data_IF_523300847166
#
_entry.id   IF_523300847166
#
_cell.length_a   1.000
_cell.length_b   1.000
_cell.length_c   1.000
_cell.angle_alpha   90.00
_cell.angle_beta   90.00
_cell.angle_gamma   90.00
#
_symmetry.space_group_name_H-M   'P 1'
#
loop_
_entity.id
_entity.type
_entity.pdbx_description
1 polymer ?
#
# COMPACT_ATOMS: atom_id res chain seq x y z
N UNK A 1 25.62 25.28 11.47
CA UNK A 1 26.39 24.28 10.21
C UNK A 1 28.32 24.86 10.59
N UNK A 2 28.49 25.63 10.75
CA UNK A 2 30.08 25.41 10.70
C UNK A 2 30.92 24.75 12.22
N UNK A 3 30.33 25.21 13.21
CA UNK A 3 30.59 25.19 14.45
C UNK A 3 30.61 22.82 14.54
N UNK A 4 29.59 22.69 13.78
CA UNK A 4 29.28 21.18 13.79
C UNK A 4 30.13 20.36 13.05
N UNK A 5 30.94 21.04 11.97
CA UNK A 5 31.87 20.62 11.09
C UNK A 5 33.29 20.63 11.67
N UNK A 6 32.94 21.67 12.48
CA UNK A 6 34.80 22.10 13.65
C UNK A 6 34.72 20.83 14.91
N UNK A 7 33.34 20.37 14.62
CA UNK A 7 33.37 19.12 16.04
C UNK A 7 33.48 17.86 15.35
N UNK A 8 33.29 17.37 14.36
CA UNK A 8 33.28 16.47 13.29
C UNK A 8 34.28 16.27 12.64
N UNK A 9 34.84 17.31 12.46
CA UNK A 9 36.61 17.51 11.67
C UNK A 9 36.31 15.95 10.12
N UNK A 10 36.68 15.56 9.68
CA UNK A 10 36.75 14.60 7.89
C UNK A 10 35.89 13.77 8.69
N UNK A 11 34.65 13.66 9.45
CA UNK A 11 33.53 13.13 9.47
C UNK A 11 32.30 13.75 9.17
N UNK A 12 32.65 15.17 8.97
CA UNK A 12 31.37 15.82 8.69
C UNK A 12 30.65 15.62 7.76
N UNK A 13 31.42 15.60 6.36
CA UNK A 13 30.76 15.05 4.93
C UNK A 13 29.24 13.90 5.43
N UNK A 14 30.04 12.65 5.86
CA UNK A 14 29.21 11.86 5.99
C UNK A 14 27.96 12.10 7.10
N UNK A 15 28.33 12.81 8.35
CA UNK A 15 27.36 12.76 9.20
C UNK A 15 26.49 13.96 8.31
N UNK A 16 26.53 14.79 7.98
CA UNK A 16 25.62 15.81 7.47
C UNK A 16 24.95 15.66 6.12
N UNK A 17 25.31 14.28 5.20
CA UNK A 17 24.29 13.41 4.15
C UNK A 17 23.64 12.49 5.00
N UNK A 18 24.27 12.06 6.31
CA UNK A 18 23.39 11.03 7.17
C UNK A 18 22.05 11.96 7.97
N UNK A 19 22.78 13.28 8.08
CA UNK A 19 21.54 13.84 8.89
C UNK A 19 20.20 14.60 8.34
N UNK A 20 20.62 15.14 7.01
CA UNK A 20 19.57 15.22 5.98
C UNK A 20 18.98 14.15 5.05
N UNK A 21 19.66 13.34 5.43
CA UNK A 21 19.03 11.54 5.10
C UNK A 21 17.77 11.64 6.19
N UNK A 22 18.04 11.34 7.52
CA UNK A 22 17.26 11.41 8.27
C UNK A 22 16.18 12.39 7.93
N UNK A 23 16.19 13.41 8.32
CA UNK A 23 15.24 14.79 7.93
C UNK A 23 14.59 14.32 6.56
N UNK A 24 14.57 13.97 5.74
CA UNK A 24 14.00 13.24 4.09
C UNK A 24 13.01 12.32 4.64
N UNK A 25 13.59 11.03 5.67
CA UNK A 25 12.85 10.33 5.83
C UNK A 25 11.35 10.57 7.06
N UNK A 26 12.19 11.31 8.04
CA UNK A 26 11.22 11.64 9.03
C UNK A 26 9.77 12.61 7.80
N UNK A 27 10.79 13.38 7.54
CA UNK A 27 9.44 14.49 6.64
C UNK A 27 8.51 13.84 5.57
N UNK A 28 8.50 12.13 5.41
CA UNK A 28 8.08 11.38 4.51
C UNK A 28 6.97 10.35 5.86
N UNK A 29 7.73 9.99 6.48
CA UNK A 29 7.04 9.01 7.41
C UNK A 29 6.09 9.76 8.66
N UNK A 30 6.96 11.16 8.83
CA UNK A 30 5.60 11.62 9.71
C UNK A 30 4.22 11.89 9.22
N UNK A 31 3.92 12.53 8.41
CA UNK A 31 2.65 13.13 7.54
C UNK A 31 1.87 11.37 7.31
N UNK A 32 2.64 10.60 6.98
CA UNK A 32 2.28 9.24 6.07
C UNK A 32 1.82 8.43 7.69
N UNK A 33 2.30 8.47 9.08
CA UNK A 33 1.64 8.32 10.06
C UNK A 33 0.40 8.98 10.10
N UNK A 34 0.66 10.10 10.07
CA UNK A 34 -0.51 10.88 10.45
C UNK A 34 -1.55 10.47 9.44
N UNK A 35 -1.53 10.26 7.74
CA UNK A 35 -2.10 9.99 7.02
C UNK A 35 -3.41 8.62 7.25
N UNK A 36 -2.46 7.30 7.89
CA UNK A 36 -3.02 6.16 8.51
C UNK A 36 -3.61 6.66 9.62
N UNK A 37 -3.25 7.22 10.42
CA UNK A 37 -4.33 7.66 11.71
C UNK A 37 -5.54 7.63 11.39
N UNK A 38 -5.53 8.97 10.71
CA UNK A 38 -6.24 9.43 9.82
C UNK A 38 -7.61 9.15 8.77
N UNK A 39 -7.49 8.23 8.31
CA UNK A 39 -7.79 6.82 7.29
C UNK A 39 -8.54 6.30 8.48
N UNK A 40 -8.26 5.53 9.66
CA UNK A 40 -9.01 5.21 10.39
C UNK A 40 -10.10 5.90 11.09
N UNK A 41 -10.10 7.30 11.39
CA UNK A 41 -11.14 7.64 11.08
C UNK A 41 -11.87 8.25 10.26
N UNK A 42 -11.49 8.67 9.31
CA UNK A 42 -12.23 8.63 8.30
C UNK A 42 -13.18 7.29 7.13
N UNK A 43 -12.66 6.07 7.92
CA UNK A 43 -13.39 5.52 6.97
C UNK A 43 -14.74 5.19 7.98
N UNK A 44 -14.80 5.06 9.71
CA UNK A 44 -15.23 4.75 10.20
C UNK A 44 -16.53 6.09 10.40
N UNK A 45 -16.36 7.63 9.77
CA UNK A 45 -17.08 8.04 8.99
C UNK A 45 -17.38 7.93 8.02
N UNK A 46 -16.88 7.85 6.59
CA UNK A 46 -17.63 7.55 5.67
C UNK A 46 -18.70 6.26 5.61
N UNK A 47 -17.97 5.50 5.94
CA UNK A 47 -19.46 4.08 6.21
C UNK A 47 -20.06 4.87 6.86
N UNK A 48 -20.17 5.31 8.59
CA UNK A 48 -21.05 5.25 8.89
C UNK A 48 -22.29 6.47 8.15
N UNK A 49 -21.75 7.63 7.53
CA UNK A 49 -22.48 8.61 6.66
C UNK A 49 -23.49 7.67 5.83
N UNK A 50 -22.45 6.53 4.91
CA UNK A 50 -23.45 5.53 3.82
C UNK A 50 -24.02 4.93 4.82
N UNK A 51 -24.16 4.39 5.82
CA UNK A 51 -25.20 4.05 6.54
C UNK A 51 -25.96 4.56 7.41
N UNK A 52 -26.51 5.71 7.02
CA UNK A 52 -27.30 6.93 7.60
C UNK A 52 -27.08 6.92 9.17
N UNK A 53 -25.70 6.89 9.28
CA UNK A 53 -25.60 6.85 11.00
C UNK A 53 -24.40 8.06 11.36
N UNK A 54 -23.83 8.44 12.68
CA UNK A 54 -22.81 9.47 13.07
C UNK A 54 -21.67 8.28 13.04
N UNK A 55 -20.90 8.58 12.64
CA UNK A 55 -19.49 7.97 13.00
C UNK A 55 -18.84 8.56 14.68
N UNK A 56 -17.72 8.24 14.76
CA UNK A 56 -16.91 9.10 15.91
C UNK A 56 -16.63 10.16 15.91
N UNK A 57 -17.53 11.16 16.77
CA UNK A 57 -18.08 12.56 17.27
C UNK A 57 -17.42 13.04 18.62
N UNK A 58 -17.28 12.57 19.15
CA UNK A 58 -17.36 12.72 21.12
C UNK A 58 -15.84 12.84 21.51
N UNK A 59 -14.78 12.58 21.14
CA UNK A 59 -13.74 12.58 21.50
C UNK A 59 -12.77 13.70 20.68
N UNK A 60 -12.47 14.93 21.16
CA UNK A 60 -12.17 16.03 20.38
C UNK A 60 -13.57 16.83 19.46
N UNK A 61 -12.81 17.77 18.73
CA UNK A 61 -13.97 18.99 18.22
C UNK A 61 -14.71 17.76 16.66
N UNK A 62 -15.63 17.11 16.77
CA UNK A 62 -16.03 16.16 15.78
C UNK A 62 -15.59 14.78 15.61
N UNK A 63 -14.78 14.41 16.80
CA UNK A 63 -13.84 13.50 16.86
C UNK A 63 -12.30 13.38 16.38
N UNK A 64 -12.26 14.23 15.77
CA UNK A 64 -10.86 14.22 15.47
C UNK A 64 -9.61 13.57 16.34
N UNK A 65 -9.51 14.07 17.50
CA UNK A 65 -8.59 13.12 18.43
C UNK A 65 -9.11 12.02 18.33
N UNK A 66 -9.62 10.98 18.03
CA UNK A 66 -10.12 9.63 18.32
C UNK A 66 -8.93 8.52 17.86
N UNK A 67 -8.16 8.79 16.74
CA UNK A 67 -7.06 8.20 16.21
C UNK A 67 -5.92 8.49 17.60
N UNK A 68 -5.79 9.81 17.72
CA UNK A 68 -4.92 9.68 18.92
C UNK A 68 -5.10 8.81 20.31
N UNK A 69 -6.20 9.10 20.64
CA UNK A 69 -6.77 7.86 22.23
C UNK A 69 -6.88 6.97 21.65
N UNK A 70 -7.22 5.67 20.33
CA UNK A 70 -7.56 4.98 20.02
C UNK A 70 -5.42 4.30 19.82
N UNK A 71 -4.96 4.98 19.87
CA UNK A 71 -3.45 5.38 19.42
C UNK A 71 -2.71 4.96 20.86
N UNK A 72 -3.03 6.06 21.82
CA UNK A 72 -2.84 6.05 23.44
C UNK A 72 -3.37 4.71 24.41
N UNK A 73 -4.64 4.54 23.71
CA UNK A 73 -5.51 3.08 24.67
C UNK A 73 -4.43 2.11 24.55
N UNK A 74 -3.46 1.73 22.99
CA UNK A 74 -3.10 0.45 22.58
C UNK A 74 -0.88 0.78 23.29
N UNK A 75 -1.21 1.90 23.04
CA UNK A 75 0.53 2.35 23.88
C UNK A 75 0.32 1.53 25.44
N UNK A 76 -0.51 1.89 26.00
CA UNK A 76 -0.70 1.65 27.15
C UNK A 76 -1.33 0.18 27.91
N UNK A 77 -2.02 -0.26 26.69
CA UNK A 77 -2.33 -2.20 26.81
C UNK A 77 -0.97 -2.90 26.95
N UNK A 78 -1.18 -4.05 27.81
CA UNK A 78 -0.29 -4.63 27.94
C UNK A 78 -0.23 -5.67 26.78
N UNK A 79 1.47 -5.97 26.43
CA UNK A 79 1.61 -7.12 25.15
C UNK A 79 1.45 -8.59 26.01
N UNK A 80 0.54 -9.00 25.74
CA UNK A 80 0.72 -10.60 26.23
C UNK A 80 1.22 -11.55 25.48
N UNK A 81 2.44 -12.45 25.63
CA UNK A 81 2.14 -13.23 25.00
C UNK A 81 2.16 -15.13 25.59
N UNK A 82 1.43 -15.58 24.79
CA UNK A 82 1.03 -17.05 24.81
C UNK A 82 2.39 -17.37 25.49
N UNK A 83 2.27 -18.52 26.06
CA UNK A 83 3.35 -18.94 26.82
C UNK A 83 3.88 -20.41 25.72
N UNK A 84 2.97 -21.06 25.27
CA UNK A 84 3.54 -21.37 24.04
C UNK A 84 4.12 -21.16 22.44
N UNK A 85 3.94 -19.72 22.83
CA UNK A 85 4.79 -19.20 21.44
C UNK A 85 6.20 -18.91 21.62
N UNK A 86 6.72 -18.48 20.12
CA UNK A 86 8.29 -18.48 20.39
C UNK A 86 7.91 -17.43 20.62
N UNK A 87 8.63 -16.50 21.19
CA UNK A 87 8.88 -15.26 21.93
C UNK A 87 9.70 -14.13 20.48
N UNK A 88 11.31 -14.64 20.29
CA UNK A 88 11.90 -14.11 19.21
C UNK A 88 10.76 -13.72 17.95
N UNK A 89 10.23 -14.59 17.45
CA UNK A 89 9.57 -14.88 15.96
C UNK A 89 7.76 -13.98 16.57
N UNK A 90 7.73 -14.33 17.40
CA UNK A 90 6.11 -13.62 17.93
C UNK A 90 6.49 -11.81 17.64
N UNK A 91 7.64 -11.41 18.08
CA UNK A 91 7.59 -10.18 18.23
C UNK A 91 8.42 -9.46 16.75
N UNK A 92 8.63 -10.33 16.25
CA UNK A 92 9.38 -10.21 14.56
C UNK A 92 8.47 -9.90 13.68
N UNK A 93 7.01 -10.78 13.96
CA UNK A 93 6.28 -10.92 13.17
C UNK A 93 5.54 -9.13 12.39
N UNK A 94 5.36 -8.70 13.64
CA UNK A 94 4.80 -7.01 13.52
C UNK A 94 6.51 -6.20 12.81
N UNK A 95 7.02 -6.43 13.23
CA UNK A 95 8.47 -5.52 12.78
C UNK A 95 8.63 -5.70 11.27
N UNK A 96 8.31 -6.70 10.55
CA UNK A 96 8.46 -7.39 9.24
C UNK A 96 7.15 -7.06 8.62
N UNK A 97 5.76 -7.10 9.21
CA UNK A 97 4.90 -6.50 8.63
C UNK A 97 5.44 -4.87 7.94
N UNK A 98 5.79 -4.24 9.01
CA UNK A 98 5.63 -2.68 9.05
C UNK A 98 6.86 -1.96 8.54
N UNK A 99 7.74 -2.88 8.45
CA UNK A 99 8.99 -2.24 8.28
C UNK A 99 9.06 -1.80 6.23
N UNK A 100 8.84 -3.56 6.10
CA UNK A 100 9.09 -3.31 4.09
C UNK A 100 8.14 -2.16 3.88
N UNK A 101 6.80 -1.84 4.29
CA UNK A 101 5.59 -0.90 3.83
C UNK A 101 6.19 0.22 4.00
N UNK A 102 6.83 0.90 5.16
CA UNK A 102 7.77 2.59 5.21
C UNK A 102 8.65 2.62 4.31
N UNK A 103 10.03 1.43 4.31
CA UNK A 103 10.61 1.06 2.91
C UNK A 103 10.49 1.44 2.00
N UNK A 104 9.28 1.00 1.27
CA UNK A 104 8.50 1.22 -0.21
C UNK A 104 8.83 2.83 -0.39
N UNK A 105 8.35 3.25 0.80
CA UNK A 105 8.06 4.65 0.10
C UNK A 105 9.41 5.36 -0.12
N UNK A 106 10.50 4.95 0.21
CA UNK A 106 11.97 5.83 -0.43
C UNK A 106 11.91 5.79 -1.50
N UNK A 107 11.19 5.01 -2.68
CA UNK A 107 11.47 5.47 -3.97
C UNK A 107 10.26 5.60 -4.45
N UNK A 108 8.81 6.22 -3.96
CA UNK A 108 8.00 7.01 -4.32
C UNK A 108 8.07 8.47 -4.75
N UNK A 109 8.14 8.73 -6.09
CA UNK A 109 7.87 10.05 -6.24
C UNK A 109 6.77 11.21 -5.83
N UNK A 110 7.04 11.95 -5.24
CA UNK A 110 5.62 12.57 -5.04
C UNK A 110 5.72 14.31 -5.81
N UNK A 111 6.85 14.00 -6.63
CA UNK A 111 6.99 15.41 -7.29
C UNK A 111 8.46 14.58 -8.26
N UNK A 112 8.93 15.63 -9.40
CA UNK A 112 9.96 15.59 -10.53
C UNK A 112 10.94 15.69 -9.81
N UNK A 113 11.15 16.19 -8.56
CA UNK A 113 12.28 16.39 -7.60
C UNK A 113 12.06 16.11 -6.25
N UNK A 114 11.04 15.94 -5.87
CA UNK A 114 10.84 14.83 -4.31
C UNK A 114 11.04 13.67 -4.29
N UNK A 115 11.82 13.18 -4.35
CA UNK A 115 12.29 11.46 -3.72
C UNK A 115 12.87 10.98 -3.27
N UNK A 116 13.14 10.53 -2.18
CA UNK A 116 13.94 10.15 -1.41
C UNK A 116 15.41 9.32 -1.64
N UNK A 117 14.71 8.34 -2.91
CA UNK A 117 16.03 7.41 -3.59
C UNK A 117 15.36 7.74 -5.04
N UNK A 118 16.27 7.79 -5.57
CA UNK A 118 15.61 7.70 -7.57
C UNK A 118 16.81 6.53 -7.72
N UNK A 119 16.03 5.52 -7.76
CA UNK A 119 16.45 4.00 -8.72
C UNK A 119 15.77 3.82 -9.88
N UNK A 120 16.44 3.39 -10.44
CA UNK A 120 16.38 3.17 -11.87
C UNK A 120 15.64 2.03 -11.82
N UNK A 121 15.58 0.71 -10.58
CA UNK A 121 14.96 -0.27 -10.40
C UNK A 121 13.50 0.04 -9.20
N UNK A 122 13.00 0.93 -9.44
CA UNK A 122 12.32 1.54 -7.93
C UNK A 122 11.25 0.39 -8.35
N UNK A 123 10.30 -0.06 -9.25
CA UNK A 123 9.20 -0.52 -8.98
C UNK A 123 9.56 -2.42 -8.62
N UNK A 124 10.80 -2.94 -8.66
CA UNK A 124 11.46 -3.92 -8.74
C UNK A 124 11.38 -3.99 -7.04
N UNK A 125 12.01 -2.52 -6.62
CA UNK A 125 12.44 -2.37 -5.12
C UNK A 125 11.21 -2.83 -4.28
N UNK A 126 9.97 -1.65 -4.92
CA UNK A 126 8.81 -2.02 -4.24
C UNK A 126 8.00 -3.49 -4.05
N UNK A 127 7.78 -3.81 -5.12
CA UNK A 127 7.31 -4.96 -5.39
C UNK A 127 8.44 -6.25 -4.21
N UNK A 128 9.26 -6.16 -3.77
CA UNK A 128 10.78 -6.84 -3.33
C UNK A 128 9.91 -6.88 -1.86
N UNK A 129 9.42 -5.06 -1.80
CA UNK A 129 9.45 -5.04 -0.03
C UNK A 129 7.47 -5.24 0.15
N UNK A 130 6.42 -5.23 -0.45
CA UNK A 130 5.81 -5.72 -0.77
C UNK A 130 5.58 -7.48 -0.58
N UNK A 131 6.41 -8.30 -0.91
CA UNK A 131 6.71 -9.41 -0.36
C UNK A 131 7.18 -9.83 0.40
N UNK A 132 8.30 -9.09 1.42
CA UNK A 132 8.70 -9.22 2.36
C UNK A 132 7.90 -9.46 3.56
N UNK A 133 6.43 -8.19 3.37
CA UNK A 133 5.81 -7.91 4.58
C UNK A 133 4.99 -9.37 4.46
N UNK A 134 4.77 -10.02 3.53
CA UNK A 134 3.86 -11.69 3.67
C UNK A 134 4.33 -12.34 4.29
N UNK A 135 5.94 -12.60 4.50
CA UNK A 135 6.48 -13.24 5.63
C UNK A 135 5.80 -12.52 7.28
N UNK A 136 6.14 -11.58 7.11
CA UNK A 136 5.15 -10.84 8.62
C UNK A 136 4.18 -11.71 9.01
N UNK A 137 3.37 -11.91 8.11
CA UNK A 137 2.06 -12.62 8.42
C UNK A 137 2.22 -14.17 8.75
N UNK A 138 2.86 -14.63 7.65
CA UNK A 138 3.12 -16.21 8.08
C UNK A 138 4.04 -16.61 9.22
N UNK A 139 4.76 -15.72 9.63
CA UNK A 139 5.63 -15.74 11.32
C UNK A 139 4.66 -15.57 12.54
N UNK A 140 4.06 -14.31 11.97
CA UNK A 140 3.09 -14.33 13.25
C UNK A 140 2.44 -15.37 13.55
N UNK A 141 1.48 -16.01 12.47
CA UNK A 141 0.58 -17.30 12.73
C UNK A 141 1.66 -18.40 13.56
N UNK A 142 2.19 -18.55 12.30
CA UNK A 142 3.56 -19.60 13.28
C UNK A 142 4.10 -19.49 14.46
N UNK A 143 4.44 -18.45 14.85
CA UNK A 143 5.38 -18.04 16.02
C UNK A 143 3.81 -18.36 17.31
N UNK A 144 2.92 -17.70 17.01
CA UNK A 144 1.68 -17.64 18.01
C UNK A 144 1.59 -19.49 18.56
N UNK A 145 1.50 -20.13 17.94
CA UNK A 145 1.27 -21.58 17.77
C UNK A 145 -0.16 -21.67 18.39
N UNK A 146 -0.65 -21.32 17.53
CA UNK A 146 -2.44 -21.67 17.55
C UNK A 146 -2.90 -21.84 16.50
N UNK A 147 -3.75 -23.02 16.08
CA UNK A 147 -4.31 -23.47 15.22
C UNK A 147 -4.84 -23.02 14.36
N UNK A 148 -5.71 -21.77 15.10
CA UNK A 148 -6.59 -20.53 14.40
C UNK A 148 -5.63 -19.86 13.46
N UNK A 149 -4.74 -18.96 14.23
CA UNK A 149 -3.46 -18.11 13.88
C UNK A 149 -2.68 -18.64 12.46
N UNK A 150 -2.57 -20.01 12.71
CA UNK A 150 -2.05 -20.42 11.60
C UNK A 150 -2.67 -20.64 10.46
N UNK A 151 -3.94 -21.22 10.92
CA UNK A 151 -4.82 -21.61 9.49
C UNK A 151 -5.25 -19.89 8.72
N UNK A 152 -5.12 -19.06 10.20
CA UNK A 152 -5.16 -17.40 9.04
C UNK A 152 -3.99 -17.28 8.15
N UNK A 153 -2.86 -17.28 9.05
CA UNK A 153 -2.17 -17.08 8.23
C UNK A 153 -1.47 -17.26 6.77
N UNK A 154 -2.00 -18.79 6.92
CA UNK A 154 -1.47 -19.53 5.80
C UNK A 154 -2.83 -19.32 4.55
N UNK A 155 -4.22 -19.05 4.41
CA UNK A 155 -4.79 -18.31 3.66
C UNK A 155 -4.83 -16.67 3.51
N UNK A 156 -4.26 -16.11 4.23
CA UNK A 156 -3.72 -14.79 3.88
C UNK A 156 -2.63 -14.85 3.22
N UNK A 157 -1.51 -15.62 3.59
CA UNK A 157 -0.30 -15.73 2.21
C UNK A 157 -0.66 -16.32 1.21
N UNK A 158 -1.85 -17.07 1.08
CA UNK A 158 -2.30 -17.73 0.27
C UNK A 158 -2.96 -16.82 -1.23
N UNK A 159 -3.62 -15.94 -0.40
CA UNK A 159 -4.39 -14.72 -1.05
C UNK A 159 -3.26 -13.66 -1.47
N UNK A 160 -2.41 -13.23 -0.78
CA UNK A 160 -1.52 -12.00 -1.19
C UNK A 160 -0.81 -12.47 -2.00
N UNK A 161 -0.31 -13.88 -2.48
CA UNK A 161 0.81 -13.95 -2.88
C UNK A 161 0.39 -14.25 -4.66
N UNK A 162 -1.16 -14.79 -4.76
CA UNK A 162 -2.05 -15.28 -5.97
C UNK A 162 -2.41 -13.98 -6.30
N UNK A 163 -2.41 -12.64 -5.70
CA UNK A 163 -2.95 -11.28 -6.35
C UNK A 163 -1.65 -10.47 -6.55
N UNK A 164 -0.74 -10.92 -6.03
CA UNK A 164 0.49 -9.76 -6.05
C UNK A 164 1.17 -10.51 -7.55
N UNK A 165 0.78 -11.84 -8.21
CA UNK A 165 0.90 -12.77 -9.47
C UNK A 165 -0.29 -11.65 -10.23
N UNK A 166 -1.65 -11.23 -10.40
CA UNK A 166 -1.88 -10.90 -11.10
C UNK A 166 -1.32 -9.12 -10.49
N UNK A 167 -1.48 -8.57 -9.83
CA UNK A 167 -0.80 -7.57 -9.75
C UNK A 167 0.50 -6.93 -10.60
N UNK A 168 1.07 -7.61 -10.43
CA UNK A 168 2.39 -7.91 -11.36
C UNK A 168 2.33 -8.09 -12.67
N UNK A 169 1.79 -8.81 -13.19
CA UNK A 169 1.39 -8.91 -14.83
C UNK A 169 0.50 -7.08 -15.12
N UNK A 170 -0.35 -6.62 -14.64
CA UNK A 170 -0.88 -6.13 -14.67
C UNK A 170 0.03 -4.66 -14.52
N UNK A 171 1.19 -4.64 -14.18
CA UNK A 171 2.30 -4.01 -14.01
C UNK A 171 3.31 -3.83 -15.08
N UNK A 172 3.86 -4.59 -15.58
CA UNK A 172 4.45 -5.22 -16.83
C UNK A 172 3.37 -4.61 -17.78
N UNK A 173 2.03 -4.38 -17.97
CA UNK A 173 1.78 -3.60 -19.05
C UNK A 173 1.71 -2.39 -19.25
N UNK A 174 2.26 -1.82 -18.21
CA UNK A 174 2.52 -0.15 -17.67
C UNK A 174 4.23 -0.46 -18.33
N UNK A 175 5.05 -1.13 -17.84
CA UNK A 175 6.59 -1.23 -18.44
C UNK A 175 6.77 -1.02 -19.14
N UNK A 176 5.97 -2.01 -20.08
CA UNK A 176 6.00 -1.92 -21.89
C UNK A 176 5.93 -0.70 -22.55
N UNK A 177 4.57 -0.35 -22.01
CA UNK A 177 4.47 1.52 -22.68
C UNK A 177 5.92 2.27 -21.97
N UNK A 178 5.61 2.44 -20.92
CA UNK A 178 6.97 2.98 -20.11
C UNK A 178 8.35 3.12 -20.64
N UNK A 179 8.86 2.02 -20.96
CA UNK A 179 10.65 1.38 -21.45
C UNK A 179 10.77 1.27 -20.47
N UNK A 180 10.36 1.68 -18.40
CA UNK A 180 11.21 1.95 -17.62
C UNK A 180 11.79 1.50 -16.24
N UNK A 181 11.67 1.09 -15.85
CA UNK A 181 11.33 0.69 -14.05
C UNK A 181 11.61 1.24 -12.79
N UNK A 182 12.31 2.68 -13.42
CA UNK A 182 12.14 4.11 -12.87
C UNK A 182 10.50 4.80 -12.66
N UNK A 183 10.21 4.82 -11.15
CA UNK A 183 8.99 5.45 -11.33
C UNK A 183 8.81 6.69 -11.46
N UNK A 184 9.57 7.46 -11.65
CA UNK A 184 9.65 9.06 -12.21
C UNK A 184 9.76 9.13 -13.68
N UNK A 185 10.51 8.29 -14.15
CA UNK A 185 10.48 8.43 -15.51
C UNK A 185 9.23 7.84 -16.54
N UNK A 186 8.55 6.74 -15.44
CA UNK A 186 7.01 6.18 -16.13
C UNK A 186 6.06 7.25 -15.84
N UNK A 187 5.83 8.03 -14.77
CA UNK A 187 5.04 9.23 -14.61
C UNK A 187 5.21 10.45 -15.69
N UNK A 188 6.93 10.64 -15.83
CA UNK A 188 7.31 11.61 -17.08
C UNK A 188 6.45 11.09 -18.52
N UNK A 189 6.40 9.87 -18.44
CA UNK A 189 6.22 9.21 -19.68
C UNK A 189 4.18 9.38 -20.11
N UNK A 190 3.88 9.55 -18.87
CA UNK A 190 2.66 10.14 -19.37
C UNK A 190 2.13 11.66 -19.13
N UNK A 191 3.30 12.39 -19.59
CA UNK A 191 2.91 13.82 -19.88
C UNK A 191 1.58 14.52 -21.14
N UNK A 192 0.61 15.23 -20.96
CA UNK A 192 -0.03 15.55 -22.47
C UNK A 192 -1.08 15.97 -21.80
N UNK A 193 -1.25 15.32 -20.56
CA UNK A 193 -3.15 15.63 -19.94
C UNK A 193 -3.65 14.31 -19.97
N UNK A 194 -4.76 14.27 -19.01
CA UNK A 194 -5.46 12.63 -18.91
C UNK A 194 -5.88 11.68 -20.14
N UNK A 195 -5.68 11.94 -21.92
CA UNK A 195 -5.41 11.23 -22.20
C UNK A 195 -4.27 10.69 -22.84
N UNK A 196 -3.21 11.46 -22.28
CA UNK A 196 -1.97 10.19 -22.58
C UNK A 196 -1.52 9.44 -21.10
N UNK A 197 -2.63 9.69 -20.16
CA UNK A 197 -2.50 8.21 -19.07
C UNK A 197 -2.59 7.08 -19.25
N UNK A 198 -1.36 6.11 -18.42
CA UNK A 198 -1.72 4.62 -19.36
C UNK A 198 -2.76 3.97 -18.98
N UNK A 199 -4.16 4.77 -17.80
CA UNK A 199 -5.17 4.21 -17.56
C UNK A 199 -5.93 4.11 -19.05
N UNK A 200 -6.26 4.83 -19.68
CA UNK A 200 -6.93 4.64 -20.85
C UNK A 200 -6.59 3.55 -21.60
N UNK A 201 -5.23 3.46 -21.97
CA UNK A 201 -4.95 2.08 -23.01
C UNK A 201 -4.56 1.02 -22.61
N UNK A 202 -4.34 1.09 -21.35
CA UNK A 202 -4.47 -0.18 -20.22
C UNK A 202 -5.35 -0.30 -19.19
N UNK A 203 -6.78 -0.14 -19.46
CA UNK A 203 -7.97 -0.05 -18.35
C UNK A 203 -8.17 -1.26 -18.00
N UNK A 204 -8.23 -2.15 -18.44
CA UNK A 204 -8.27 -3.37 -17.85
C UNK A 204 -7.42 -4.12 -16.79
N UNK A 205 -6.15 -4.03 -17.28
CA UNK A 205 -5.04 -3.91 -16.25
C UNK A 205 -4.91 -2.92 -15.28
N UNK A 206 -5.72 -1.66 -15.13
CA UNK A 206 -5.68 -0.80 -14.02
C UNK A 206 -6.80 -1.58 -13.45
N UNK A 207 -7.98 -1.65 -13.74
CA UNK A 207 -9.15 -2.62 -12.80
C UNK A 207 -8.77 -3.77 -11.96
N UNK A 208 -8.11 -4.58 -12.95
CA UNK A 208 -7.40 -6.05 -12.13
C UNK A 208 -6.42 -5.44 -11.08
N UNK A 209 -5.51 -4.77 -11.37
CA UNK A 209 -4.39 -3.67 -10.49
C UNK A 209 -5.08 -3.81 -8.94
N UNK A 210 -6.03 -2.52 -9.35
CA UNK A 210 -6.96 -1.90 -8.40
C UNK A 210 -7.95 -3.11 -7.51
N UNK A 211 -8.32 -3.86 -7.80
CA UNK A 211 -9.03 -4.83 -7.37
C UNK A 211 -8.14 -5.73 -6.89
N UNK A 212 -6.90 -6.18 -7.43
CA UNK A 212 -5.71 -7.42 -6.73
C UNK A 212 -5.40 -6.41 -5.43
N UNK A 213 -5.34 -5.06 -5.56
CA UNK A 213 -5.09 -4.15 -4.68
C UNK A 213 -5.06 -4.08 -2.98
N UNK A 214 -6.54 -4.68 -3.61
CA UNK A 214 -7.76 -4.37 -2.44
C UNK A 214 -7.67 -5.65 -1.90
N UNK A 215 -7.25 -7.07 -2.64
CA UNK A 215 -7.22 -8.48 -2.19
C UNK A 215 -5.79 -8.56 -1.57
N UNK A 216 -4.44 -7.64 -1.56
CA UNK A 216 -3.48 -7.72 -1.03
C UNK A 216 -2.91 -7.32 0.29
N UNK A 217 -3.84 -5.91 0.26
CA UNK A 217 -4.35 -5.37 1.52
C UNK A 217 -5.52 -6.11 2.60
N UNK A 218 -5.62 -7.32 2.23
CA UNK A 218 -6.63 -8.28 3.05
C UNK A 218 -8.22 -7.43 3.15
N UNK A 219 -8.17 -6.04 2.30
CA UNK A 219 -9.31 -5.43 2.76
C UNK A 219 -10.91 -5.88 2.25
N UNK A 220 -12.10 -5.69 3.19
CA UNK A 220 -13.28 -6.45 2.37
C UNK A 220 -13.33 -5.19 1.19
N UNK A 221 -13.63 -6.95 -0.35
CA UNK A 221 -14.81 -7.84 0.20
C UNK A 221 -13.84 -9.01 0.20
N UNK A 222 -12.47 -9.02 0.01
CA UNK A 222 -11.18 -10.16 0.01
C UNK A 222 -10.81 -10.55 1.71
N UNK A 223 -11.58 -9.76 3.01
CA UNK A 223 -11.37 -9.68 4.22
C UNK A 223 -11.69 -11.26 4.73
N UNK A 224 -10.54 -12.53 3.86
CA UNK A 224 -10.43 -14.15 4.50
C UNK A 224 -9.75 -14.30 5.55
N UNK A 225 -8.55 -13.70 5.46
CA UNK A 225 -7.29 -13.74 6.50
C UNK A 225 -7.95 -13.04 7.87
N UNK A 226 -8.94 -12.34 8.39
CA UNK A 226 -9.39 -12.05 9.61
C UNK A 226 -11.09 -12.32 9.88
N UNK A 227 -11.56 -13.31 8.71
CA UNK A 227 -12.55 -13.14 9.18
C UNK A 227 -13.12 -13.98 10.26
N UNK A 228 -13.93 -13.02 11.06
CA UNK A 228 -14.16 -13.35 12.41
C UNK A 228 -15.24 -14.47 12.78
N UNK A 229 -16.45 -14.79 11.63
CA UNK A 229 -17.09 -15.45 11.49
C UNK A 229 -17.00 -16.63 11.18
N UNK A 230 -15.57 -17.24 11.00
CA UNK A 230 -14.60 -18.65 10.36
C UNK A 230 -13.72 -18.89 11.74
N UNK A 231 -12.54 -17.93 11.45
CA UNK A 231 -10.96 -18.05 12.34
C UNK A 231 -11.29 -17.20 13.22
N UNK A 232 -12.05 -16.45 14.34
CA UNK A 232 -12.06 -15.58 15.19
C UNK A 232 -11.28 -14.08 14.84
N UNK A 233 -10.01 -14.10 14.82
CA UNK A 233 -9.99 -13.47 14.00
C UNK A 233 -8.77 -13.16 13.32
N UNK A 234 -8.45 -14.29 12.30
CA UNK A 234 -6.97 -14.85 11.76
C UNK A 234 -5.40 -14.83 12.52
N UNK A 235 -4.67 -14.44 11.78
CA UNK A 235 -3.22 -14.42 12.44
C UNK A 235 -2.92 -13.74 13.26
N UNK A 236 -3.74 -12.67 13.64
CA UNK A 236 -3.55 -11.72 14.79
C UNK A 236 -4.32 -12.23 15.89
N UNK A 237 -5.26 -13.16 15.88
CA UNK A 237 -5.74 -13.67 17.41
C UNK A 237 -4.88 -13.35 18.74
N UNK A 238 -3.52 -13.84 18.30
CA UNK A 238 -2.99 -13.82 19.81
C UNK A 238 -2.08 -12.59 20.48
N UNK A 239 -2.41 -11.98 19.16
CA UNK A 239 -1.88 -10.37 18.97
C UNK A 239 -2.75 -9.60 20.31
N UNK A 240 -2.03 -8.33 21.43
CA UNK A 240 -2.63 -7.51 22.09
C UNK A 240 -1.58 -6.57 21.90
N UNK A 241 -2.53 -4.93 22.45
CA UNK A 241 -1.41 -4.18 22.84
C UNK A 241 -0.93 -2.93 21.49
N UNK A 242 0.35 -2.90 21.41
CA UNK A 242 0.76 -2.32 20.14
C UNK A 242 1.21 -3.35 19.56
N UNK A 243 1.50 -4.57 19.71
CA UNK A 243 1.80 -5.55 18.90
C UNK A 243 0.79 -6.04 17.93
N UNK A 244 -0.37 -5.45 18.37
CA UNK A 244 -1.48 -5.69 17.55
C UNK A 244 -1.93 -4.63 16.63
N UNK A 245 -1.42 -3.41 17.18
CA UNK A 245 -1.95 -2.24 16.45
C UNK A 245 -0.85 -1.76 15.20
N UNK A 246 1.01 -2.88 15.32
CA UNK A 246 1.69 -2.38 14.48
C UNK A 246 1.30 -3.19 13.19
N UNK A 247 0.54 -4.35 13.33
CA UNK A 247 -0.23 -5.03 12.09
C UNK A 247 -1.08 -3.83 11.65
N UNK A 248 -2.13 -3.52 11.91
CA UNK A 248 -3.16 -2.64 11.87
C UNK A 248 -2.48 -1.60 11.12
N UNK A 249 -1.38 -0.87 11.33
CA UNK A 249 -0.64 0.27 11.08
C UNK A 249 0.02 -0.10 9.45
N UNK A 250 0.33 -1.51 9.33
CA UNK A 250 0.90 -2.59 8.35
C UNK A 250 0.28 -2.15 7.23
N UNK A 251 -1.18 -2.59 7.64
CA UNK A 251 -2.38 -2.57 6.50
C UNK A 251 -2.45 -1.20 5.98
N UNK A 252 -3.13 -0.25 7.01
CA UNK A 252 -3.23 0.73 6.54
C UNK A 252 -2.14 1.71 5.75
N UNK A 253 -0.95 1.73 5.81
CA UNK A 253 0.33 2.14 5.33
C UNK A 253 0.25 1.25 3.90
N UNK A 254 -0.12 0.05 4.16
CA UNK A 254 -0.42 -0.83 2.40
C UNK A 254 -1.03 -0.19 1.50
N UNK A 255 -2.54 0.15 2.14
CA UNK A 255 -3.20 1.14 0.95
C UNK A 255 -2.80 2.26 1.22
N UNK A 256 -2.39 3.00 1.34
CA UNK A 256 -1.69 4.38 0.79
C UNK A 256 -0.55 3.96 -0.44
N UNK A 257 0.48 3.00 0.34
CA UNK A 257 1.03 2.27 -1.07
C UNK A 257 0.36 2.04 -2.28
N UNK A 258 -0.35 0.68 -2.46
CA UNK A 258 -0.85 0.62 -3.37
C UNK A 258 -1.89 1.71 -4.65
N UNK A 259 -2.30 2.93 -3.91
CA UNK A 259 -3.24 4.09 -4.20
C UNK A 259 -2.00 4.89 -4.62
N UNK A 260 -1.05 4.95 -3.98
CA UNK A 260 -0.07 5.86 -4.49
C UNK A 260 0.77 5.04 -5.94
N UNK A 261 1.01 3.51 -5.71
CA UNK A 261 1.20 3.26 -7.12
C UNK A 261 1.03 3.33 -7.86
N UNK A 262 -0.72 2.50 -7.89
CA UNK A 262 -1.54 3.09 -9.06
C UNK A 262 -1.99 4.35 -9.65
N UNK A 263 -1.64 5.68 -8.48
CA UNK A 263 -1.45 7.23 -9.09
C UNK A 263 -0.26 7.61 -9.86
N UNK A 264 0.83 6.76 -9.31
CA UNK A 264 2.11 6.85 -10.35
C UNK A 264 2.27 6.13 -11.87
N UNK A 265 1.41 4.70 -11.57
CA UNK A 265 1.66 4.03 -12.84
C UNK A 265 0.38 4.33 -14.06
N UNK A 266 -0.39 4.79 -13.40
CA UNK A 266 -1.85 4.95 -14.35
C UNK A 266 -2.51 6.03 -14.60
N UNK A 267 -1.91 7.25 -13.39
CA UNK A 267 -2.95 7.92 -13.31
C UNK A 267 -1.73 9.23 -13.58
N UNK A 268 -0.77 8.96 -14.22
CA UNK A 268 0.20 10.50 -14.26
C UNK A 268 1.15 10.62 -12.95
N UNK A 269 0.64 10.35 -12.20
CA UNK A 269 1.57 11.16 -10.82
C UNK A 269 0.84 12.14 -10.17
N UNK A 270 2.04 13.37 -10.19
CA UNK A 270 1.80 14.38 -10.03
C UNK A 270 1.71 15.30 -11.08
N UNK A 271 1.30 14.97 -12.12
CA UNK A 271 1.06 15.49 -13.56
C UNK A 271 -0.70 15.94 -13.30
N UNK A 272 -0.77 16.89 -13.98
CA UNK A 272 -2.17 17.89 -13.94
C UNK A 272 -2.95 16.92 -15.09
N UNK A 273 -4.50 16.62 -14.50
CA UNK A 273 -5.28 16.46 -15.96
C UNK A 273 -5.81 17.45 -16.83
N UNK A 274 -5.06 18.15 -16.78
CA UNK A 274 -5.34 19.09 -17.91
C UNK A 274 -4.04 20.02 -18.38
N UNK A 275 -3.48 20.43 -19.15
CA UNK A 275 -2.54 20.93 -19.67
C UNK A 275 -2.10 22.02 -19.46
N UNK A 276 -3.11 22.94 -19.06
CA UNK A 276 -3.49 24.64 -18.62
C UNK A 276 -3.47 24.61 -16.89
N UNK A 277 -3.07 23.68 -16.35
CA UNK A 277 -3.00 23.87 -14.72
C UNK A 277 -1.37 23.12 -14.56
N UNK A 278 -0.76 23.72 -13.51
CA UNK A 278 0.86 23.56 -13.39
C UNK A 278 0.94 21.97 -12.14
N UNK A 279 1.74 21.37 -13.08
CA UNK A 279 2.05 20.27 -12.48
C UNK A 279 2.22 20.36 -10.77
N UNK A 280 2.26 19.37 -9.74
CA UNK A 280 2.09 19.85 -8.50
C UNK A 280 1.71 18.24 -7.49
N UNK A 281 2.49 18.49 -6.26
CA UNK A 281 2.23 17.48 -5.20
C UNK A 281 0.73 17.34 -5.17
N UNK A 282 -0.05 18.39 -4.92
CA UNK A 282 -1.64 18.21 -4.99
C UNK A 282 -1.86 16.89 -5.59
N UNK A 283 -2.12 17.37 -7.14
CA UNK A 283 -2.24 16.30 -7.92
C UNK A 283 -2.49 14.95 -7.63
N UNK A 284 -1.15 14.80 -7.37
CA UNK A 284 -0.54 13.02 -6.50
C UNK A 284 -1.51 12.30 -5.55
N UNK A 285 -1.48 13.41 -4.81
CA UNK A 285 -2.06 13.49 -3.28
C UNK A 285 -4.00 13.95 -3.75
N UNK A 286 -4.42 14.52 -4.42
CA UNK A 286 -5.99 14.23 -4.80
C UNK A 286 -5.97 13.21 -5.47
N UNK A 287 -5.44 12.61 -6.61
CA UNK A 287 -5.79 11.47 -6.87
C UNK A 287 -5.60 10.28 -6.02
N UNK A 288 -4.29 9.51 -5.50
CA UNK A 288 -4.21 9.07 -3.96
C UNK A 288 -5.13 8.84 -3.18
N UNK A 289 -6.06 10.42 -2.60
CA UNK A 289 -6.95 10.08 -1.92
C UNK A 289 -8.39 9.66 -2.68
N UNK A 290 -9.00 9.87 -3.71
CA UNK A 290 -9.67 9.64 -4.53
C UNK A 290 -9.70 8.07 -4.48
N UNK A 291 -8.46 7.30 -5.18
CA UNK A 291 -8.15 5.88 -5.26
C UNK A 291 -8.65 5.45 -3.39
N UNK A 292 -7.80 6.01 -2.46
CA UNK A 292 -8.85 5.55 -1.23
C UNK A 292 -9.93 5.63 -1.15
N UNK A 293 -10.61 6.42 -1.42
CA UNK A 293 -11.76 7.19 -0.85
C UNK A 293 -13.15 5.11 -1.83
N UNK A 294 -12.27 4.74 -3.07
CA UNK A 294 -12.82 3.72 -3.37
C UNK A 294 -13.06 2.42 -2.48
N UNK A 295 -11.91 2.40 -2.04
CA UNK A 295 -11.61 1.23 -0.90
C UNK A 295 -12.51 1.07 0.11
N UNK A 296 -12.94 2.44 0.53
CA UNK A 296 -13.46 2.45 1.70
C UNK A 296 -14.87 2.54 1.41
N UNK A 297 -15.55 2.71 -0.17
CA UNK A 297 -16.93 2.54 -0.70
C UNK A 297 -16.46 0.86 -0.51
N UNK A 298 -15.71 -0.03 -1.28
CA UNK A 298 -15.98 -0.90 -1.53
C UNK A 298 -16.49 -1.71 -0.39
N UNK A 299 -15.96 -1.47 0.77
CA UNK A 299 -16.07 -1.85 2.23
C UNK A 299 -17.33 -1.59 2.61
N UNK A 300 -18.04 -0.60 2.47
CA UNK A 300 -19.32 -0.53 2.61
C UNK A 300 -20.55 -1.17 1.53
N UNK A 301 -20.14 -1.67 0.65
CA UNK A 301 -20.85 -1.96 -0.30
C UNK A 301 -21.18 -3.09 -0.40
N UNK A 302 -20.00 -4.36 -0.92
CA UNK A 302 -19.18 -5.26 -1.10
C UNK A 302 -19.95 -6.22 -0.45
N UNK A 303 -20.18 -7.67 -0.23
CA UNK A 303 -20.72 -8.59 1.15
C UNK A 303 -19.16 -9.17 0.44
N UNK A 304 -19.00 -10.26 1.92
CA UNK A 304 -17.56 -10.79 1.61
C UNK A 304 -17.83 -11.94 0.61
N UNK A 305 -16.26 -11.62 -0.12
CA UNK A 305 -16.59 -13.31 -0.75
C UNK A 305 -15.77 -14.34 0.02
N UNK A 306 -16.32 -15.50 -0.55
CA UNK A 306 -15.49 -17.36 -0.11
C UNK A 306 -14.38 -17.15 -0.27
N UNK A 307 -13.53 -18.34 0.59
CA UNK A 307 -11.96 -18.13 -0.24
C UNK A 307 -11.85 -18.60 -1.30
N UNK A 308 -12.42 -20.20 -1.83
CA UNK A 308 -12.61 -20.51 -2.81
C UNK A 308 -12.92 -20.04 -3.83
N UNK A 309 -13.51 -18.63 -3.93
CA UNK A 309 -13.81 -18.04 -4.85
C UNK A 309 -12.92 -16.48 -5.26
N UNK A 310 -12.45 -16.02 -4.15
CA UNK A 310 -11.29 -15.54 -4.28
C UNK A 310 -10.02 -15.63 -5.16
N UNK A 311 -9.53 -17.01 -4.54
CA UNK A 311 -8.66 -18.13 -5.33
C UNK A 311 -9.26 -18.27 -6.70
N UNK A 312 -10.35 -18.58 -7.12
CA UNK A 312 -10.57 -19.29 -8.55
C UNK A 312 -10.70 -17.62 -8.98
N UNK A 313 -10.79 -16.51 -8.60
CA UNK A 313 -11.32 -15.15 -9.53
C UNK A 313 -9.66 -15.03 -9.83
N UNK A 314 -8.22 -14.87 -8.66
CA UNK A 314 -7.19 -14.86 -9.04
C UNK A 314 -6.57 -15.06 -9.96
N UNK A 315 -6.53 -16.84 -9.93
CA UNK A 315 -5.98 -17.77 -10.97
C UNK A 315 -6.83 -17.95 -12.07
N UNK A 316 -7.82 -18.14 -12.21
CA UNK A 316 -9.09 -18.56 -13.47
C UNK A 316 -9.02 -17.20 -14.09
N UNK A 317 -9.58 -15.79 -13.76
CA UNK A 317 -9.60 -15.15 -14.32
C UNK A 317 -8.96 -14.01 -14.43
N UNK A 318 -8.08 -13.30 -13.59
CA UNK A 318 -7.26 -12.58 -13.47
C UNK A 318 -5.75 -12.56 -14.25
N UNK A 319 -5.23 -13.60 -13.77
CA UNK A 319 -3.89 -13.98 -14.47
C UNK A 319 -4.04 -14.31 -16.57
N UNK A 320 -5.44 -15.01 -16.40
CA UNK A 320 -5.46 -15.35 -17.96
C UNK A 320 -5.86 -14.03 -18.79
N UNK A 321 -6.57 -12.97 -17.93
CA UNK A 321 -6.74 -11.88 -18.63
C UNK A 321 -6.04 -10.85 -18.97
N UNK A 322 -5.19 -10.82 -17.69
CA UNK A 322 -3.37 -9.87 -17.62
C UNK A 322 -2.21 -10.29 -18.62
N UNK A 323 -2.07 -11.67 -19.25
CA UNK A 323 -1.59 -12.43 -20.01
C UNK A 323 -2.09 -12.20 -21.47
N UNK A 324 -3.33 -12.15 -21.67
CA UNK A 324 -3.83 -11.73 -22.88
C UNK A 324 -4.05 -10.20 -23.59
N UNK A 325 -4.18 -9.54 -22.28
CA UNK A 325 -3.99 -7.84 -22.37
C UNK A 325 -2.39 -8.11 -22.62
N UNK A 326 -1.42 -8.74 -22.23
CA UNK A 326 -0.25 -7.74 -22.78
C UNK A 326 -0.16 -8.68 -23.57
N UNK A 327 -0.22 -9.79 -24.40
CA UNK A 327 0.34 -10.12 -25.57
C UNK A 327 -0.42 -9.03 -26.63
N UNK A 328 -2.04 -8.43 -26.39
CA UNK A 328 -2.71 -7.38 -27.48
C UNK A 328 -2.25 -6.35 -26.89
N UNK A 329 -0.94 -5.84 -25.93
CA UNK A 329 -0.73 -4.36 -25.89
C UNK A 329 0.89 -4.69 -26.85
N UNK A 330 1.69 -5.41 -26.36
CA UNK A 330 3.08 -5.89 -27.42
C UNK A 330 2.48 -5.87 -28.77
N UNK A 331 1.32 -6.85 -29.18
CA UNK A 331 1.31 -6.96 -30.42
C UNK A 331 0.94 -5.59 -30.98
N UNK A 332 0.42 -5.03 -30.64
CA UNK A 332 -0.57 -3.22 -30.75
C UNK A 332 1.05 -2.25 -30.89
N UNK A 333 1.80 -1.97 -30.17
CA UNK A 333 2.82 -1.80 -30.31
C UNK A 333 4.14 -1.67 -31.21
N UNK A 334 3.90 -2.96 -31.83
CA UNK A 334 4.63 -3.16 -33.19
C UNK A 334 3.82 -2.76 -34.85
N UNK A 335 2.87 -2.53 -34.54
CA UNK A 335 1.78 -1.80 -35.54
C UNK A 335 2.12 -0.31 -35.93
N UNK A 336 1.67 0.40 -36.48
CA UNK A 336 1.25 1.86 -36.75
C UNK A 336 0.53 2.58 -35.21
N UNK A 337 -0.32 1.74 -34.63
CA UNK A 337 -1.03 2.41 -33.92
C UNK A 337 -0.31 2.60 -32.55
N UNK A 338 1.21 1.99 -32.46
CA UNK A 338 2.28 2.45 -31.19
C UNK A 338 2.12 4.15 -30.40
N UNK A 339 1.46 4.91 -31.39
CA UNK A 339 1.30 6.17 -30.73
C UNK A 339 0.00 6.04 -29.26
N UNK A 340 -0.54 4.90 -29.47
CA UNK A 340 -1.73 5.14 -28.32
C UNK A 340 -0.96 4.84 -27.12
N UNK A 341 0.34 4.29 -26.70
CA UNK A 341 1.31 3.67 -25.72
C UNK A 341 2.08 4.59 -25.62
N UNK A 342 2.02 5.59 -26.00
CA UNK A 342 3.82 6.49 -25.88
C UNK A 342 3.02 7.53 -25.51
#
# INVERSE_FOLDING_TARGET
>A
MAWLANLFGSYWPAVEVTGWTLIKIVAIVAPLMGAIAYLTLAERKVIGYMQVRIGPNRVGYFGLLQPLADGIKLLMKEIIMPTASNKSLFLLGPVLAIAPAFAAWAVVPFDATMVLANLDAGLLYILAMTSVAVYGVIIAGWASNSKYAFLGSMRSAAQIVSYEIAMGFALVGVLMCANSLNLGKIVMGQSGGILHWYFLPLFPLFIIYFISAVAETNRAPFDVAEGESEIVAGFHVEYSGMAFAIFFLAEYANIWLVCALATSMFLGGWLSPVTFLPDSIFWFLAKMCFLVFFFLWFRATFPRYRYDQIMRLGWKVFIPITIVWIVFVGGMMQTPWAYLFH
#
